data_IF_560665255298
#
_entry.id   IF_560665255298
#
_cell.length_a   1.000
_cell.length_b   1.000
_cell.length_c   1.000
_cell.angle_alpha   90.00
_cell.angle_beta   90.00
_cell.angle_gamma   90.00
#
_symmetry.space_group_name_H-M   'P 1'
#
loop_
_entity.id
_entity.type
_entity.pdbx_description
1 polymer ?
#
# COMPACT_ATOMS: atom_id res chain seq x y z
N UNK A 1 24.57 -11.70 -23.81
CA UNK A 1 24.72 -10.27 -23.99
C UNK A 1 24.13 -9.77 -25.32
N UNK A 2 24.81 -10.95 -26.44
CA UNK A 2 24.28 -10.19 -27.59
C UNK A 2 22.45 -10.21 -28.47
N UNK A 3 22.26 -11.14 -27.63
CA UNK A 3 20.67 -11.47 -27.15
C UNK A 3 19.80 -10.87 -26.75
N UNK A 4 20.57 -10.26 -25.69
CA UNK A 4 19.96 -8.81 -25.03
C UNK A 4 19.75 -7.90 -25.20
N UNK A 5 21.04 -7.39 -26.27
CA UNK A 5 20.97 -6.25 -26.93
C UNK A 5 20.00 -6.13 -28.27
N UNK A 6 19.55 -7.07 -28.87
CA UNK A 6 19.08 -7.18 -30.19
C UNK A 6 17.83 -7.02 -29.20
N UNK A 7 17.58 -7.57 -28.10
CA UNK A 7 15.75 -7.04 -27.92
C UNK A 7 15.76 -6.09 -27.52
N UNK A 8 16.99 -5.46 -26.32
CA UNK A 8 16.46 -3.74 -26.45
C UNK A 8 16.88 -3.14 -27.47
N UNK A 9 17.22 -3.47 -28.47
CA UNK A 9 17.22 -2.37 -30.35
C UNK A 9 15.53 -3.02 -30.58
N UNK A 10 14.98 -4.43 -30.45
CA UNK A 10 13.76 -4.05 -30.80
C UNK A 10 12.26 -3.68 -29.77
N UNK A 11 12.89 -3.43 -28.42
CA UNK A 11 11.53 -2.60 -27.49
C UNK A 11 12.15 -1.00 -28.09
N UNK A 12 13.11 -0.49 -28.29
CA UNK A 12 13.40 0.71 -29.09
C UNK A 12 12.40 0.82 -29.97
N UNK A 13 12.07 -0.02 -31.32
CA UNK A 13 11.96 0.25 -32.39
C UNK A 13 10.23 -0.08 -32.37
N UNK A 14 9.77 -0.79 -31.09
CA UNK A 14 8.10 -0.96 -30.49
C UNK A 14 8.03 0.26 -30.45
N UNK A 15 8.77 1.17 -29.13
CA UNK A 15 8.37 2.07 -28.81
C UNK A 15 8.66 3.54 -29.62
N UNK A 16 8.75 3.67 -30.55
CA UNK A 16 9.50 4.55 -31.11
C UNK A 16 8.26 4.73 -32.48
N UNK A 17 7.32 3.53 -32.57
CA UNK A 17 6.28 3.74 -33.19
C UNK A 17 4.97 4.48 -33.18
N UNK A 18 5.18 4.93 -32.02
CA UNK A 18 3.90 6.03 -30.98
C UNK A 18 5.02 7.27 -32.15
N UNK A 19 3.45 7.94 -32.41
CA UNK A 19 3.60 9.13 -33.34
C UNK A 19 3.58 10.41 -33.15
N UNK A 20 2.80 10.24 -31.31
CA UNK A 20 2.84 10.90 -30.44
C UNK A 20 3.81 11.94 -30.46
N UNK A 21 2.81 13.60 -30.90
CA UNK A 21 4.36 14.86 -29.83
C UNK A 21 3.83 15.68 -29.18
N UNK A 22 3.52 15.00 -27.98
CA UNK A 22 3.17 16.03 -26.73
C UNK A 22 3.79 16.01 -26.07
N UNK A 23 3.68 17.17 -25.21
CA UNK A 23 4.97 17.62 -23.91
C UNK A 23 5.07 16.17 -23.04
N UNK A 24 6.36 15.93 -22.57
CA UNK A 24 6.16 15.04 -21.94
C UNK A 24 7.17 15.58 -20.99
N UNK A 25 7.06 15.31 -19.86
CA UNK A 25 7.26 16.13 -18.63
C UNK A 25 8.86 15.35 -17.95
N UNK A 26 8.49 13.76 -18.30
CA UNK A 26 9.87 12.78 -18.39
C UNK A 26 10.26 12.50 -16.58
N UNK A 27 10.63 13.18 -15.93
CA UNK A 27 10.42 13.17 -14.34
C UNK A 27 9.03 13.17 -13.64
N UNK A 28 8.30 13.18 -14.36
CA UNK A 28 6.90 12.95 -13.88
C UNK A 28 6.59 11.38 -12.80
N UNK A 29 7.14 12.48 -11.90
CA UNK A 29 6.87 11.71 -9.94
C UNK A 29 5.90 12.31 -8.96
N UNK A 30 5.53 11.44 -7.97
CA UNK A 30 4.54 12.25 -6.86
C UNK A 30 5.08 13.11 -6.38
N UNK A 31 6.18 13.11 -5.70
CA UNK A 31 7.32 13.98 -5.22
C UNK A 31 7.23 15.63 -5.98
N UNK A 32 6.95 15.60 -7.22
CA UNK A 32 7.08 16.28 -8.07
C UNK A 32 6.00 17.33 -8.73
N UNK A 33 4.56 16.98 -7.59
CA UNK A 33 3.63 17.17 -7.82
C UNK A 33 3.21 17.88 -6.22
N UNK A 34 3.26 19.35 -5.94
CA UNK A 34 2.93 19.93 -4.73
C UNK A 34 1.46 20.73 -4.80
N UNK A 35 0.79 20.73 -3.65
CA UNK A 35 -0.82 21.05 -3.68
C UNK A 35 -0.60 22.42 -2.86
N UNK A 36 -1.01 23.44 -3.53
CA UNK A 36 -1.07 25.17 -2.98
C UNK A 36 -2.50 25.09 -2.82
N UNK A 37 -3.09 25.40 -1.91
CA UNK A 37 -4.13 26.04 -1.70
C UNK A 37 -5.83 24.99 -2.53
N UNK A 38 -5.19 23.67 -2.20
CA UNK A 38 -5.75 22.40 -3.10
C UNK A 38 -5.57 22.38 -4.57
N UNK A 39 -4.84 23.20 -5.24
CA UNK A 39 -4.70 23.36 -6.49
C UNK A 39 -2.80 22.50 -6.96
N UNK A 40 -3.14 21.51 -8.10
CA UNK A 40 -1.87 21.02 -8.03
C UNK A 40 -0.81 21.84 -9.02
N UNK A 41 0.59 22.12 -8.48
CA UNK A 41 1.47 22.52 -9.07
C UNK A 41 2.45 22.07 -9.83
N UNK A 42 3.32 21.76 -10.85
CA UNK A 42 4.81 20.90 -10.96
C UNK A 42 5.84 21.59 -11.01
N UNK A 43 7.16 20.82 -10.62
CA UNK A 43 7.94 21.05 -10.88
C UNK A 43 8.85 20.16 -11.04
N UNK A 44 9.93 20.46 -11.56
CA UNK A 44 11.74 19.58 -11.88
C UNK A 44 11.12 18.97 -13.72
N UNK A 45 10.18 19.88 -14.09
CA UNK A 45 10.07 19.53 -15.61
C UNK A 45 10.84 20.07 -16.36
N UNK A 46 12.09 20.92 -16.32
CA UNK A 46 13.03 21.22 -16.79
C UNK A 46 14.14 20.16 -17.77
N UNK A 47 13.67 18.89 -17.78
CA UNK A 47 13.80 17.91 -18.48
C UNK A 47 12.81 17.52 -20.01
N UNK A 48 12.04 18.29 -19.48
CA UNK A 48 10.88 18.30 -20.94
C UNK A 48 10.99 18.40 -21.81
N UNK A 49 9.88 17.59 -22.80
CA UNK A 49 10.82 17.27 -24.50
C UNK A 49 9.43 16.98 -24.90
N UNK A 50 9.36 17.11 -26.32
CA UNK A 50 8.39 16.38 -27.18
C UNK A 50 8.52 14.19 -27.09
N UNK A 51 7.19 14.07 -27.16
CA UNK A 51 7.32 12.56 -26.54
C UNK A 51 5.60 12.43 -26.15
N UNK A 52 5.90 10.83 -26.26
CA UNK A 52 4.90 9.73 -26.63
C UNK A 52 4.08 9.54 -25.16
N UNK A 53 2.37 10.31 -25.53
CA UNK A 53 1.49 10.05 -24.51
C UNK A 53 1.15 8.93 -23.13
N UNK A 54 2.43 8.40 -23.18
CA UNK A 54 2.26 6.82 -22.64
C UNK A 54 3.49 7.02 -21.42
N UNK A 55 4.28 8.02 -21.39
CA UNK A 55 5.49 7.90 -20.51
C UNK A 55 5.18 8.21 -19.53
N UNK A 56 4.40 9.73 -19.05
CA UNK A 56 4.32 10.33 -18.28
C UNK A 56 3.42 9.45 -16.88
N UNK A 57 2.95 8.96 -17.81
CA UNK A 57 1.31 7.69 -17.10
C UNK A 57 2.35 7.12 -16.74
N UNK A 58 3.30 6.15 -17.20
CA UNK A 58 3.68 4.93 -17.05
C UNK A 58 4.79 5.79 -15.77
N UNK A 59 5.35 6.78 -16.25
CA UNK A 59 6.64 7.01 -15.03
C UNK A 59 5.74 7.97 -13.26
N UNK A 60 4.17 7.70 -13.89
CA UNK A 60 3.74 8.38 -12.46
C UNK A 60 3.06 6.95 -11.84
N UNK A 61 2.31 6.37 -12.40
CA UNK A 61 1.61 5.30 -12.00
C UNK A 61 2.25 3.98 -11.47
N UNK A 62 3.23 3.89 -12.05
CA UNK A 62 4.21 2.58 -11.65
C UNK A 62 5.35 3.13 -11.26
N UNK A 63 5.20 3.91 -10.32
CA UNK A 63 6.53 4.22 -9.46
C UNK A 63 6.76 3.44 -7.99
N UNK A 64 7.84 2.69 -8.38
CA UNK A 64 8.59 1.31 -7.18
C UNK A 64 8.29 2.22 -6.27
N UNK A 65 8.59 3.37 -6.01
CA UNK A 65 8.57 3.64 -4.36
C UNK A 65 7.31 4.32 -4.26
N UNK A 66 6.48 4.41 -4.28
CA UNK A 66 5.32 5.19 -4.32
C UNK A 66 4.12 4.44 -3.95
N UNK A 67 4.37 2.71 -4.92
CA UNK A 67 3.55 1.49 -4.60
C UNK A 67 2.20 1.65 -4.59
N UNK A 68 1.60 2.41 -5.19
CA UNK A 68 0.28 2.11 -5.40
C UNK A 68 -0.51 1.15 -5.32
N UNK A 69 -1.82 0.84 -4.55
CA UNK A 69 -2.79 0.13 -5.19
C UNK A 69 -3.38 -0.39 -6.32
N UNK A 70 -3.78 -1.58 -7.00
CA UNK A 70 -4.02 -1.62 -8.00
C UNK A 70 -5.37 -1.18 -8.61
N UNK A 71 -6.21 -1.25 -7.53
CA UNK A 71 -7.11 -0.11 -7.47
C UNK A 71 -6.77 1.37 -7.77
N UNK A 72 -5.91 1.88 -7.26
CA UNK A 72 -5.36 3.40 -7.53
C UNK A 72 -5.32 3.73 -8.50
N UNK A 73 -3.99 2.44 -9.03
CA UNK A 73 -3.49 2.48 -10.76
C UNK A 73 -4.92 2.15 -11.75
N UNK A 74 -5.62 1.97 -11.94
CA UNK A 74 -6.65 1.59 -12.51
C UNK A 74 -7.53 2.83 -12.56
N UNK A 75 -8.31 3.86 -11.17
CA UNK A 75 -8.81 4.81 -11.37
C UNK A 75 -7.94 6.05 -11.70
N UNK A 76 -6.62 5.99 -11.38
CA UNK A 76 -5.81 6.93 -12.17
C UNK A 76 -5.33 6.61 -13.55
N UNK A 77 -5.41 5.38 -14.21
CA UNK A 77 -5.77 5.89 -15.63
C UNK A 77 -7.20 5.62 -16.27
N UNK A 78 -7.73 5.62 -15.55
CA UNK A 78 -9.01 5.87 -16.03
C UNK A 78 -9.34 6.65 -15.95
N UNK A 79 -9.33 8.09 -15.06
CA UNK A 79 -9.27 9.45 -14.95
C UNK A 79 -8.42 10.08 -16.24
N UNK A 80 -7.19 9.35 -16.59
CA UNK A 80 -6.04 9.89 -17.97
C UNK A 80 -6.99 9.59 -18.97
N UNK A 81 -7.50 8.39 -19.26
CA UNK A 81 -8.07 8.17 -20.63
C UNK A 81 -9.70 8.89 -20.50
N UNK A 82 -10.35 9.42 -19.82
CA UNK A 82 -11.52 10.22 -19.68
C UNK A 82 -10.63 11.39 -20.42
N UNK A 83 -10.11 12.34 -19.79
CA UNK A 83 -9.27 13.36 -19.92
C UNK A 83 -8.42 13.51 -21.28
N UNK A 84 -7.88 12.10 -22.05
CA UNK A 84 -7.01 12.05 -23.39
C UNK A 84 -8.48 11.82 -24.50
N UNK A 85 -9.60 11.52 -23.89
CA UNK A 85 -10.73 11.47 -25.02
C UNK A 85 -11.13 12.97 -25.44
N UNK A 86 -11.00 13.57 -24.64
CA UNK A 86 -11.02 15.36 -25.17
C UNK A 86 -10.52 15.68 -26.31
N UNK A 87 -9.51 14.95 -26.42
CA UNK A 87 -8.15 15.30 -27.46
C UNK A 87 -8.08 14.60 -28.84
N UNK A 88 -8.12 13.53 -28.53
CA UNK A 88 -7.83 12.24 -29.98
C UNK A 88 -8.83 11.09 -29.48
N UNK A 89 -9.35 10.22 -30.31
CA UNK A 89 -9.95 9.14 -30.65
C UNK A 89 -9.16 8.16 -29.37
N UNK A 90 -9.27 7.56 -28.42
CA UNK A 90 -8.42 6.05 -27.95
C UNK A 90 -9.16 5.13 -27.82
N UNK A 91 -8.28 4.13 -28.25
CA UNK A 91 -9.02 2.42 -28.67
C UNK A 91 -8.10 2.36 -26.82
N UNK A 92 -9.16 1.87 -26.03
CA UNK A 92 -8.14 1.37 -24.41
C UNK A 92 -7.49 0.11 -24.64
N UNK A 93 -7.50 -1.06 -25.42
CA UNK A 93 -6.98 -2.01 -25.83
C UNK A 93 -5.62 -1.55 -26.48
N UNK A 94 -5.48 -1.06 -27.71
CA UNK A 94 -4.44 -0.34 -27.87
C UNK A 94 -3.42 0.32 -27.35
N UNK A 95 -4.19 1.08 -26.46
CA UNK A 95 -3.51 1.88 -25.47
C UNK A 95 -2.67 0.95 -24.59
N UNK A 96 -3.34 0.08 -23.78
CA UNK A 96 -3.05 -0.60 -22.79
C UNK A 96 -1.89 -2.04 -23.00
N UNK A 97 -2.15 -2.40 -24.52
CA UNK A 97 -1.13 -2.92 -24.99
C UNK A 97 0.00 -2.63 -25.20
N UNK A 98 0.05 -0.97 -26.11
CA UNK A 98 1.04 -0.23 -26.14
C UNK A 98 1.91 0.44 -24.64
N UNK A 99 1.25 0.78 -23.41
CA UNK A 99 1.66 1.65 -22.02
C UNK A 99 2.22 0.45 -21.58
N UNK A 100 1.89 -0.83 -22.03
CA UNK A 100 3.12 -1.97 -21.42
C UNK A 100 4.36 -1.59 -21.68
N UNK A 101 4.74 -1.67 -22.84
CA UNK A 101 6.11 -1.53 -23.65
C UNK A 101 6.73 0.11 -22.53
N UNK A 102 6.11 0.72 -22.39
CA UNK A 102 6.37 1.99 -21.54
C UNK A 102 6.29 1.89 -19.82
N UNK A 103 5.61 0.92 -19.30
CA UNK A 103 6.07 0.72 -18.11
C UNK A 103 7.02 -0.17 -18.13
N UNK A 104 7.35 -1.39 -18.70
CA UNK A 104 8.59 -2.16 -18.75
C UNK A 104 10.02 -0.78 -18.91
N UNK A 105 9.88 -0.29 -20.45
CA UNK A 105 10.96 0.50 -20.37
C UNK A 105 11.16 1.59 -18.98
N UNK A 106 10.48 2.20 -18.14
CA UNK A 106 10.42 2.84 -17.27
C UNK A 106 11.22 1.94 -15.75
N UNK A 107 10.28 0.57 -15.57
CA UNK A 107 10.91 -0.31 -14.37
C UNK A 107 12.53 -0.55 -14.92
N UNK A 108 13.07 -0.94 -15.90
CA UNK A 108 13.96 -1.05 -16.27
C UNK A 108 14.83 -0.02 -16.18
N UNK A 109 14.61 1.08 -16.33
CA UNK A 109 15.63 2.66 -15.92
C UNK A 109 15.49 2.71 -14.65
N UNK A 110 14.70 2.51 -14.02
CA UNK A 110 14.68 2.35 -12.46
C UNK A 110 15.28 1.29 -11.51
N UNK A 111 15.45 0.18 -12.16
CA UNK A 111 16.28 -1.26 -12.32
C UNK A 111 17.79 -0.63 -12.31
N UNK A 112 17.84 0.33 -13.45
CA UNK A 112 19.64 0.70 -13.61
C UNK A 112 19.41 1.10 -12.90
N UNK A 113 19.00 1.87 -12.54
CA UNK A 113 19.58 3.39 -11.90
C UNK A 113 19.90 3.30 -10.33
N UNK A 114 18.79 2.51 -10.19
CA UNK A 114 19.41 2.11 -8.85
C UNK A 114 20.07 1.14 -7.95
N UNK A 115 20.28 -0.30 -9.44
CA UNK A 115 21.11 -1.07 -9.21
C UNK A 115 22.69 -0.15 -9.16
N UNK A 116 22.49 0.28 -10.31
CA UNK A 116 24.11 1.70 -10.21
C UNK A 116 24.37 2.23 -9.25
N UNK A 117 23.20 3.04 -8.39
CA UNK A 117 23.44 3.72 -7.34
C UNK A 117 23.44 3.03 -6.06
N UNK A 118 22.64 1.84 -5.88
CA UNK A 118 22.97 0.69 -4.79
C UNK A 118 24.13 0.18 -4.54
N UNK A 119 24.91 -0.52 -5.72
CA UNK A 119 25.78 -1.49 -5.32
C UNK A 119 26.82 -0.74 -5.83
N UNK A 120 26.82 0.09 -6.87
CA UNK A 120 28.53 0.86 -7.04
C UNK A 120 28.73 2.02 -6.40
N UNK A 121 27.65 2.65 -6.07
CA UNK A 121 27.65 4.32 -5.30
C UNK A 121 27.75 3.92 -3.79
N UNK A 122 27.15 2.82 -3.83
CA UNK A 122 27.15 2.62 -1.82
C UNK A 122 25.89 2.95 -1.61
N UNK A 123 25.19 3.31 -1.88
CA UNK A 123 23.70 3.92 -1.11
C UNK A 123 22.46 3.23 -1.06
N UNK A 124 22.55 2.80 0.24
CA UNK A 124 21.85 1.77 0.39
C UNK A 124 20.27 1.75 0.58
N UNK A 125 19.50 2.87 0.74
CA UNK A 125 18.03 3.31 0.15
C UNK A 125 17.31 3.13 -1.33
N UNK A 126 18.69 3.49 -2.24
CA UNK A 126 18.28 2.68 -3.43
C UNK A 126 17.69 1.63 -3.81
N UNK A 127 18.59 0.60 -2.91
CA UNK A 127 18.17 -0.94 -2.71
C UNK A 127 16.79 -1.23 -2.20
N UNK A 128 16.49 -0.86 -1.59
CA UNK A 128 14.53 -0.66 -0.84
C UNK A 128 13.71 -0.47 -1.92
N UNK A 129 14.04 0.27 -3.13
CA UNK A 129 12.94 -0.05 -3.99
C UNK A 129 12.69 -0.65 -4.96
N UNK A 130 14.12 -1.78 -5.09
CA UNK A 130 14.53 -2.87 -6.22
C UNK A 130 12.96 -3.51 -6.21
N UNK A 131 13.04 -4.12 -4.88
CA UNK A 131 11.86 -5.27 -4.24
C UNK A 131 10.75 -5.20 -5.40
N UNK A 132 10.15 -3.59 -5.15
CA UNK A 132 8.63 -3.22 -5.70
C UNK A 132 8.69 -3.14 -7.21
N UNK A 133 10.16 -2.62 -7.65
CA UNK A 133 10.61 -2.87 -8.91
C UNK A 133 10.33 -4.21 -9.53
N UNK A 134 10.56 -4.97 -8.76
CA UNK A 134 10.75 -6.67 -9.65
C UNK A 134 9.41 -6.97 -9.28
N UNK A 135 8.39 -6.58 -8.34
CA UNK A 135 6.96 -7.20 -8.34
C UNK A 135 6.47 -6.40 -9.45
N UNK A 136 6.95 -4.97 -10.12
CA UNK A 136 5.96 -4.70 -10.98
C UNK A 136 6.06 -5.58 -12.24
N UNK A 137 7.43 -5.98 -12.75
CA UNK A 137 7.88 -6.97 -13.62
C UNK A 137 7.76 -8.46 -13.17
N UNK A 138 7.29 -8.96 -12.12
CA UNK A 138 6.15 -10.04 -12.17
C UNK A 138 4.89 -10.00 -12.35
N UNK A 139 3.98 -8.90 -12.17
CA UNK A 139 2.88 -8.38 -13.03
C UNK A 139 2.67 -8.43 -14.24
N UNK A 140 3.60 -7.11 -14.93
CA UNK A 140 3.84 -7.51 -16.35
C UNK A 140 4.13 -8.69 -17.12
N UNK A 141 4.83 -9.96 -16.66
CA UNK A 141 5.47 -10.64 -16.92
C UNK A 141 3.98 -11.98 -16.96
N UNK A 142 3.02 -11.97 -16.22
CA UNK A 142 1.73 -12.97 -16.24
C UNK A 142 1.47 -12.72 -17.68
N UNK A 143 1.97 -12.03 -18.70
CA UNK A 143 1.33 -11.70 -19.73
C UNK A 143 3.13 -11.43 -20.48
N UNK A 144 3.80 -12.51 -21.14
CA UNK A 144 4.99 -12.44 -21.74
C UNK A 144 4.67 -11.57 -22.84
N UNK A 145 6.27 -10.49 -22.98
CA UNK A 145 6.15 -10.09 -24.27
C UNK A 145 7.08 -10.48 -25.18
N UNK A 146 6.38 -11.22 -26.35
CA UNK A 146 6.52 -12.11 -27.32
C UNK A 146 7.98 -11.23 -28.41
N UNK A 147 7.96 -10.35 -28.38
CA UNK A 147 8.81 -8.96 -29.41
C UNK A 147 10.31 -9.17 -28.46
N UNK A 148 10.75 -9.28 -27.18
CA UNK A 148 11.81 -9.43 -26.61
C UNK A 148 12.08 -10.62 -26.08
N UNK A 149 12.03 -12.16 -26.61
CA UNK A 149 11.83 -13.04 -25.83
C UNK A 149 13.07 -13.69 -24.55
N UNK A 150 13.83 -12.96 -25.23
CA UNK A 150 15.30 -13.22 -23.97
C UNK A 150 15.41 -12.55 -22.73
N UNK A 151 14.66 -11.28 -23.37
CA UNK A 151 14.58 -10.38 -22.16
C UNK A 151 13.60 -10.78 -21.49
N UNK A 152 12.19 -11.34 -22.18
CA UNK A 152 11.26 -11.74 -21.14
C UNK A 152 12.01 -12.99 -20.38
N UNK A 153 12.43 -13.73 -21.09
CA UNK A 153 12.96 -14.81 -19.77
C UNK A 153 13.79 -14.38 -18.78
N UNK A 154 14.78 -13.59 -19.13
CA UNK A 154 15.85 -13.11 -18.25
C UNK A 154 15.16 -11.95 -17.37
N UNK A 155 13.89 -11.44 -17.71
CA UNK A 155 13.26 -10.75 -16.29
C UNK A 155 12.45 -11.79 -15.69
N UNK A 156 11.89 -13.03 -15.83
CA UNK A 156 11.32 -13.63 -15.46
C UNK A 156 12.37 -14.68 -14.30
N UNK A 157 13.40 -14.89 -14.88
CA UNK A 157 14.33 -15.33 -14.00
C UNK A 157 14.89 -14.48 -12.85
N UNK A 158 15.07 -13.01 -12.96
CA UNK A 158 15.68 -12.02 -11.68
C UNK A 158 14.03 -12.39 -10.83
N UNK A 159 12.81 -12.24 -11.42
CA UNK A 159 11.76 -12.56 -10.62
C UNK A 159 11.98 -13.54 -9.78
N UNK A 160 12.56 -14.97 -9.56
CA UNK A 160 12.24 -16.05 -9.04
C UNK A 160 13.75 -16.15 -8.36
N UNK A 161 14.70 -15.17 -8.60
CA UNK A 161 16.22 -15.14 -7.20
C UNK A 161 15.65 -14.81 -6.19
N UNK A 162 16.53 -16.01 -5.39
CA UNK A 162 15.76 -16.02 -3.81
C UNK A 162 16.01 -14.64 -3.41
N UNK A 163 16.46 -13.82 -3.41
CA UNK A 163 16.64 -12.66 -2.72
C UNK A 163 15.32 -11.81 -3.33
N UNK A 164 14.49 -12.17 -4.27
CA UNK A 164 13.04 -11.59 -4.20
C UNK A 164 12.01 -12.09 -4.49
N UNK A 165 12.42 -13.86 -4.23
CA UNK A 165 11.03 -14.91 -3.78
C UNK A 165 10.52 -14.81 -2.67
N UNK A 166 11.39 -14.52 -1.82
CA UNK A 166 10.84 -14.02 -0.29
C UNK A 166 10.17 -13.26 -0.13
N UNK A 167 10.18 -12.09 -0.71
CA UNK A 167 9.06 -10.95 -0.90
C UNK A 167 7.64 -11.45 -1.04
N UNK A 168 7.38 -11.93 -1.80
CA UNK A 168 5.80 -12.82 -2.03
C UNK A 168 5.74 -13.53 -1.12
N UNK A 169 6.09 -13.91 -0.47
CA UNK A 169 6.21 -15.34 0.93
C UNK A 169 6.04 -14.24 2.03
N UNK A 170 6.87 -13.14 2.75
CA UNK A 170 6.93 -12.68 4.31
C UNK A 170 5.98 -11.50 4.29
N UNK A 171 4.89 -11.01 2.82
CA UNK A 171 4.23 -9.97 3.27
C UNK A 171 2.70 -11.01 4.02
N UNK A 172 2.72 -10.83 5.32
CA UNK A 172 1.74 -11.62 6.42
C UNK A 172 0.86 -10.46 6.27
N UNK A 173 -0.27 -10.34 6.43
CA UNK A 173 -1.53 -9.55 6.72
C UNK A 173 -0.82 -8.65 8.13
N UNK A 174 -0.83 -7.31 7.73
CA UNK A 174 -0.95 -6.76 9.05
C UNK A 174 -2.27 -5.99 9.83
N UNK A 175 -2.20 -6.70 10.44
CA UNK A 175 -3.31 -6.08 11.50
C UNK A 175 -2.92 -4.81 12.33
N UNK A 176 -3.44 -3.65 12.32
CA UNK A 176 -3.69 -2.71 13.41
C UNK A 176 -4.53 -2.78 14.04
N UNK A 177 -4.62 -2.67 15.52
CA UNK A 177 -5.85 -2.37 16.42
C UNK A 177 -5.42 -1.57 17.26
N UNK A 178 -6.74 -0.16 16.85
CA UNK A 178 -6.75 1.40 17.68
C UNK A 178 -7.38 1.32 18.57
N UNK A 179 -7.14 1.77 20.06
CA UNK A 179 -7.83 2.29 20.97
C UNK A 179 -8.01 3.90 20.43
N UNK A 180 -8.88 4.46 20.73
CA UNK A 180 -9.17 5.57 20.64
C UNK A 180 -10.50 6.17 20.98
N UNK A 181 -10.25 8.00 21.87
CA UNK A 181 -10.94 8.69 22.20
C UNK A 181 -12.50 9.34 21.19
N UNK A 182 -13.71 8.97 21.13
CA UNK A 182 -14.40 9.86 19.96
C UNK A 182 -14.12 11.31 20.06
N UNK A 183 -14.21 12.02 21.26
CA UNK A 183 -13.75 13.33 22.09
C UNK A 183 -12.68 13.57 20.63
N UNK A 184 -11.72 13.00 20.07
CA UNK A 184 -10.94 13.40 19.22
C UNK A 184 -10.90 12.72 18.09
N UNK A 185 -11.98 12.00 17.33
CA UNK A 185 -12.27 11.94 16.53
C UNK A 185 -11.73 10.31 16.17
N UNK A 186 -12.29 9.92 14.84
CA UNK A 186 -11.73 8.46 14.73
C UNK A 186 -10.68 8.26 14.25
N UNK A 187 -9.70 7.45 14.14
CA UNK A 187 -8.56 7.33 13.84
C UNK A 187 -8.38 6.87 12.20
N UNK A 188 -7.35 8.02 11.22
CA UNK A 188 -7.61 7.96 9.83
C UNK A 188 -6.88 6.74 9.37
N UNK A 189 -7.35 5.51 8.59
CA UNK A 189 -6.41 4.45 7.82
C UNK A 189 -5.91 4.84 6.32
N UNK A 190 -4.57 5.04 6.39
CA UNK A 190 -3.80 5.81 5.62
C UNK A 190 -3.82 4.66 4.53
N UNK A 191 -3.84 3.44 4.94
CA UNK A 191 -3.43 1.73 4.07
C UNK A 191 -3.82 1.59 2.43
N UNK A 192 -5.08 2.34 2.17
CA UNK A 192 -5.46 2.60 0.72
C UNK A 192 -6.76 1.56 0.44
N UNK A 193 -6.87 0.39 1.17
CA UNK A 193 -7.73 -0.67 1.12
C UNK A 193 -9.51 -0.46 1.59
N UNK A 194 -9.29 0.71 2.56
CA UNK A 194 -10.12 1.15 3.92
C UNK A 194 -10.36 0.09 5.30
N UNK A 195 -10.54 0.80 6.00
CA UNK A 195 -10.55 0.80 7.37
C UNK A 195 -11.60 -0.81 7.34
N UNK A 196 -11.03 -1.63 8.88
CA UNK A 196 -12.28 -2.61 8.96
C UNK A 196 -13.27 -2.15 9.80
N UNK A 197 -13.28 -2.21 10.77
CA UNK A 197 -14.28 -1.92 11.90
C UNK A 197 -13.85 -0.64 12.86
N UNK A 198 -14.64 -0.41 13.16
CA UNK A 198 -15.17 1.11 14.45
C UNK A 198 -15.97 0.49 15.45
N UNK A 199 -15.58 -0.11 16.45
CA UNK A 199 -16.13 -0.92 17.54
C UNK A 199 -16.73 0.35 18.94
N UNK A 200 -18.41 0.86 18.78
CA UNK A 200 -17.93 1.97 20.19
C UNK A 200 -18.27 0.96 21.37
N UNK A 201 -17.53 1.48 22.19
CA UNK A 201 -17.61 0.79 23.69
C UNK A 201 -17.80 1.98 24.63
N UNK A 202 -18.82 2.82 24.16
CA UNK A 202 -19.19 3.77 25.45
C UNK A 202 -20.71 2.87 26.36
N UNK A 203 -21.42 2.09 25.10
CA UNK A 203 -22.65 1.16 25.89
C UNK A 203 -21.85 0.58 26.98
N UNK A 204 -20.76 -0.13 27.11
CA UNK A 204 -20.29 -0.85 27.71
C UNK A 204 -20.03 0.16 29.14
N UNK A 205 -19.91 -0.62 30.69
CA UNK A 205 -19.89 -0.41 32.05
C UNK A 205 -18.19 0.45 32.11
N UNK A 206 -18.82 1.56 32.62
CA UNK A 206 -17.85 2.47 32.38
C UNK A 206 -17.15 2.59 34.15
N UNK A 207 -16.18 2.82 33.81
CA UNK A 207 -15.19 2.41 35.06
C UNK A 207 -14.65 3.99 35.57
N UNK A 208 -14.93 4.54 34.80
CA UNK A 208 -14.29 6.24 34.73
C UNK A 208 -15.83 7.12 35.11
N UNK A 209 -16.88 6.29 36.14
CA UNK A 209 -17.76 6.43 36.89
C UNK A 209 -17.24 6.66 38.49
N UNK A 210 -15.91 6.01 38.70
CA UNK A 210 -15.51 5.76 40.07
C UNK A 210 -13.80 6.39 40.01
N UNK A 211 -14.05 6.87 41.15
CA UNK A 211 -13.11 8.22 41.15
C UNK A 211 -11.56 7.27 41.65
N UNK A 212 -11.74 6.16 42.03
CA UNK A 212 -10.42 5.90 42.25
C UNK A 212 -9.78 4.82 40.67
N UNK A 213 -9.98 4.71 39.86
CA UNK A 213 -10.54 4.17 39.08
C UNK A 213 -9.50 5.72 37.33
N UNK A 214 -9.42 6.78 38.08
CA UNK A 214 -9.31 7.62 37.00
C UNK A 214 -8.00 7.98 36.92
N UNK A 215 -7.08 6.46 37.72
CA UNK A 215 -5.42 6.75 37.43
C UNK A 215 -4.91 5.58 36.84
N UNK A 216 -5.84 4.86 36.55
CA UNK A 216 -6.04 3.24 35.68
C UNK A 216 -6.39 3.25 34.72
N UNK A 217 -5.99 2.65 33.36
CA UNK A 217 -6.34 2.66 32.13
C UNK A 217 -6.67 1.08 31.97
N UNK A 218 -7.17 0.73 30.83
CA UNK A 218 -7.61 -0.42 30.54
C UNK A 218 -6.58 -1.24 30.20
N UNK A 219 -5.26 -1.32 30.54
CA UNK A 219 -4.02 -1.62 30.67
C UNK A 219 -4.06 -2.54 32.78
N UNK A 220 -4.54 -1.74 32.79
CA UNK A 220 -4.30 -2.14 34.72
C UNK A 220 -5.18 -2.90 35.30
N UNK A 221 -4.77 -3.95 35.82
CA UNK A 221 -5.65 -5.08 36.50
C UNK A 221 -6.45 -5.16 37.37
N UNK A 222 -7.00 -3.50 37.70
CA UNK A 222 -8.07 -3.14 38.07
C UNK A 222 -9.27 -3.23 37.62
N UNK A 223 -8.53 -2.43 36.30
CA UNK A 223 -9.49 -1.97 35.26
C UNK A 223 -9.96 -3.06 34.46
N UNK A 224 -9.24 -4.15 34.42
CA UNK A 224 -9.32 -4.93 33.38
C UNK A 224 -10.35 -6.24 34.65
N UNK A 225 -10.07 -6.23 35.82
CA UNK A 225 -11.40 -7.21 36.93
C UNK A 225 -12.48 -6.57 36.65
N UNK A 226 -12.83 -5.06 36.73
CA UNK A 226 -13.99 -4.49 36.53
C UNK A 226 -14.81 -4.29 35.23
N UNK A 227 -13.89 -4.98 34.25
CA UNK A 227 -14.61 -5.10 32.91
C UNK A 227 -15.08 -6.29 32.72
N UNK A 228 -14.56 -7.09 33.50
CA UNK A 228 -14.61 -8.42 33.02
C UNK A 228 -15.73 -9.03 34.18
N UNK A 229 -16.46 -8.12 35.61
CA UNK A 229 -17.30 -8.69 36.67
C UNK A 229 -18.28 -8.86 36.28
N UNK A 230 -19.15 -8.08 35.42
CA UNK A 230 -20.15 -7.55 34.85
C UNK A 230 -20.72 -8.67 33.30
N UNK A 231 -19.48 -9.11 33.03
CA UNK A 231 -19.83 -9.94 31.55
C UNK A 231 -20.04 -9.44 30.80
N UNK A 232 -20.77 -8.16 30.70
CA UNK A 232 -21.14 -7.54 29.24
C UNK A 232 -20.19 -7.21 27.95
N UNK A 233 -18.83 -6.77 28.71
CA UNK A 233 -17.59 -6.89 27.60
C UNK A 233 -17.54 -7.99 27.08
N UNK A 234 -17.56 -9.22 27.90
CA UNK A 234 -16.92 -10.16 26.42
C UNK A 234 -17.91 -10.75 25.77
N UNK A 235 -19.25 -10.62 26.03
CA UNK A 235 -20.10 -10.84 24.65
C UNK A 235 -20.38 -9.70 23.83
N UNK A 236 -19.74 -8.28 23.91
CA UNK A 236 -19.55 -7.80 22.81
C UNK A 236 -18.01 -8.26 21.91
N UNK A 237 -16.93 -8.86 22.56
CA UNK A 237 -15.81 -9.01 22.60
C UNK A 237 -15.90 -9.94 21.74
N UNK A 238 -17.12 -11.55 22.23
CA UNK A 238 -16.91 -12.51 21.30
C UNK A 238 -17.89 -11.93 19.94
N UNK A 239 -18.56 -11.14 19.77
CA UNK A 239 -19.02 -10.44 18.38
C UNK A 239 -17.82 -9.93 17.70
N UNK A 240 -17.06 -8.88 18.33
CA UNK A 240 -16.31 -8.37 17.79
C UNK A 240 -15.34 -9.03 17.02
N UNK A 241 -14.94 -10.41 17.54
CA UNK A 241 -14.04 -11.27 16.84
C UNK A 241 -14.39 -11.62 16.10
N UNK A 242 -15.70 -12.54 16.11
CA UNK A 242 -16.10 -12.68 14.73
C UNK A 242 -16.41 -12.32 13.70
N UNK A 243 -16.43 -11.13 13.35
CA UNK A 243 -17.05 -9.83 12.81
C UNK A 243 -15.32 -9.59 11.92
N UNK A 244 -14.14 -9.66 13.00
CA UNK A 244 -13.33 -9.20 12.45
C UNK A 244 -12.33 -10.95 11.58
N UNK A 245 -12.52 -12.35 12.52
CA UNK A 245 -11.97 -13.20 11.94
C UNK A 245 -12.77 -13.64 10.29
N UNK A 246 -14.13 -13.45 10.02
CA UNK A 246 -14.41 -13.04 8.68
C UNK A 246 -13.74 -12.17 8.14
N UNK A 247 -13.43 -10.96 8.49
CA UNK A 247 -12.20 -10.32 7.23
C UNK A 247 -10.83 -10.77 7.78
N UNK A 248 -10.04 -11.13 8.61
CA UNK A 248 -8.99 -11.38 8.94
C UNK A 248 -8.72 -12.48 7.51
N UNK A 249 -9.60 -13.70 7.81
CA UNK A 249 -9.42 -14.58 6.56
C UNK A 249 -9.75 -14.00 5.42
N UNK A 250 -10.46 -13.54 5.29
CA UNK A 250 -11.03 -13.08 3.75
C UNK A 250 -9.76 -11.70 3.45
N UNK A 251 -9.19 -11.25 4.02
CA UNK A 251 -8.32 -10.52 4.03
C UNK A 251 -6.37 -11.20 3.15
N UNK A 252 -6.39 -12.01 4.00
CA UNK A 252 -5.15 -13.23 4.21
C UNK A 252 -5.71 -13.91 2.33
N UNK A 253 -6.73 -14.32 2.53
CA UNK A 253 -6.93 -15.19 1.00
C UNK A 253 -6.94 -14.38 -0.31
N UNK A 254 -7.91 -12.93 -0.05
CA UNK A 254 -6.96 -11.53 -1.03
C UNK A 254 -5.80 -11.37 -1.41
N UNK A 255 -4.87 -11.59 -0.39
CA UNK A 255 -3.32 -11.31 -0.31
C UNK A 255 -3.69 -9.81 0.22
N UNK A 256 -4.18 -9.32 0.50
CA UNK A 256 -4.03 -7.75 1.12
C UNK A 256 -2.97 -7.41 1.97
N UNK A 257 -2.72 -6.32 2.43
CA UNK A 257 -1.24 -6.31 3.19
C UNK A 257 -1.46 -5.92 4.55
N UNK A 258 -2.74 -5.08 4.71
CA UNK A 258 -3.48 -4.01 5.63
C UNK A 258 -4.49 -4.51 6.22
N UNK A 259 -5.25 -4.09 7.33
CA UNK A 259 -6.47 -4.75 8.02
C UNK A 259 -6.20 -3.04 8.81
N UNK A 260 -6.93 -2.31 9.42
CA UNK A 260 -7.29 -1.56 11.02
C UNK A 260 -8.60 -2.33 11.78
N UNK A 261 -8.88 -1.95 12.77
CA UNK A 261 -9.47 -2.27 13.62
C UNK A 261 -9.60 -1.37 15.18
N UNK A 262 -10.80 -0.73 15.35
CA UNK A 262 -10.84 0.81 16.36
C UNK A 262 -11.32 0.48 17.65
N UNK A 263 -11.19 0.56 18.24
CA UNK A 263 -12.26 0.81 19.64
C UNK A 263 -12.35 1.72 20.12
N UNK A 264 -13.81 2.32 20.33
CA UNK A 264 -13.83 3.58 20.84
C UNK A 264 -14.55 3.98 21.99
N UNK A 265 -13.91 5.00 23.06
CA UNK A 265 -14.82 5.07 24.28
C UNK A 265 -14.64 6.45 24.35
N UNK A 266 -15.25 7.33 25.41
CA UNK A 266 -14.92 9.05 25.41
C UNK A 266 -14.01 9.25 25.96
N UNK A 267 -13.27 8.85 26.65
CA UNK A 267 -11.81 9.46 26.97
C UNK A 267 -10.78 8.57 26.10
N UNK A 268 -10.70 7.49 25.96
CA UNK A 268 -9.44 6.72 25.08
C UNK A 268 -9.18 5.77 26.16
N UNK A 269 -9.22 5.97 27.39
CA UNK A 269 -8.28 5.59 28.65
C UNK A 269 -8.54 4.41 29.23
N UNK A 270 -9.90 4.17 29.35
CA UNK A 270 -10.18 2.58 30.17
C UNK A 270 -11.03 1.48 28.93
N UNK A 271 -12.06 1.67 28.58
CA UNK A 271 -12.83 0.49 28.12
C UNK A 271 -12.25 0.24 26.70
N UNK A 272 -12.28 1.29 25.53
CA UNK A 272 -10.80 1.18 24.40
C UNK A 272 -10.08 0.41 24.76
N UNK A 273 -9.12 0.97 25.40
CA UNK A 273 -7.63 0.26 25.70
C UNK A 273 -8.32 -1.07 25.94
N UNK A 274 -9.18 -1.54 26.86
CA UNK A 274 -9.30 -2.46 27.27
C UNK A 274 -9.32 -3.48 25.80
N UNK A 275 -10.72 -3.20 25.30
CA UNK A 275 -10.95 -4.30 23.93
C UNK A 275 -9.89 -4.18 23.00
N UNK A 276 -9.39 -3.25 22.57
CA UNK A 276 -8.14 -2.93 21.73
C UNK A 276 -7.22 -4.53 22.28
N UNK A 277 -6.18 -3.98 23.20
CA UNK A 277 -5.54 -5.14 23.90
C UNK A 277 -6.00 -6.91 23.78
N UNK A 278 -7.34 -7.00 23.89
CA UNK A 278 -8.07 -8.22 23.84
C UNK A 278 -7.87 -8.65 22.09
N UNK A 279 -8.64 -7.57 21.79
CA UNK A 279 -8.46 -8.00 20.27
C UNK A 279 -6.95 -8.54 19.56
N UNK A 280 -6.06 -7.53 19.83
CA UNK A 280 -4.61 -7.43 19.28
C UNK A 280 -4.27 -9.34 20.15
N UNK A 281 -4.35 -9.00 21.36
CA UNK A 281 -4.14 -10.95 21.39
C UNK A 281 -4.72 -11.49 21.04
N UNK A 282 -6.01 -11.85 20.58
CA UNK A 282 -6.75 -12.51 20.28
C UNK A 282 -6.73 -13.00 19.20
N UNK A 283 -6.09 -11.88 17.93
CA UNK A 283 -5.62 -12.00 16.24
C UNK A 283 -4.36 -12.53 16.63
N UNK A 284 -3.29 -12.22 17.30
CA UNK A 284 -2.31 -12.63 17.22
C UNK A 284 -1.79 -14.17 17.54
N UNK A 285 -2.89 -14.68 18.50
CA UNK A 285 -2.12 -16.37 19.05
C UNK A 285 -3.15 -16.94 17.65
N UNK A 286 -4.16 -16.56 17.21
CA UNK A 286 -4.85 -17.18 16.27
C UNK A 286 -4.16 -17.44 14.70
N UNK A 287 -3.94 -16.36 14.21
CA UNK A 287 -3.42 -16.13 12.69
C UNK A 287 -2.10 -15.98 12.81
N UNK A 288 -1.38 -16.51 11.57
CA UNK A 288 -0.17 -15.97 11.31
C UNK A 288 0.14 -14.76 10.89
N UNK A 289 -0.24 -13.74 11.41
CA UNK A 289 -0.39 -12.22 10.98
C UNK A 289 0.56 -11.14 11.66
N UNK A 290 1.07 -10.40 10.91
CA UNK A 290 1.75 -8.97 12.21
C UNK A 290 0.24 -8.06 12.89
N UNK A 291 0.83 -8.01 14.09
CA UNK A 291 -0.63 -7.54 14.90
C UNK A 291 -0.04 -6.11 15.51
N UNK A 292 -0.07 -4.95 15.28
CA UNK A 292 0.07 -3.75 15.74
C UNK A 292 -1.01 -3.03 16.70
N UNK A 293 -0.93 -2.93 17.74
CA UNK A 293 -1.69 -2.56 18.97
C UNK A 293 -1.17 -1.20 18.88
N UNK A 294 -1.57 -0.24 18.85
CA UNK A 294 -1.80 1.55 19.53
C UNK A 294 -2.99 1.88 20.29
N UNK A 295 -2.60 2.66 21.42
CA UNK A 295 -3.32 3.08 22.26
C UNK A 295 -3.41 5.03 21.50
N UNK A 296 -4.17 5.23 21.29
CA UNK A 296 -4.08 6.71 20.78
C UNK A 296 -3.89 7.84 21.88
N UNK A 297 -4.46 7.91 23.04
CA UNK A 297 -4.24 8.64 24.26
C UNK A 297 -3.20 8.61 25.12
N UNK A 298 -3.12 7.11 25.18
CA UNK A 298 -1.88 6.67 25.81
C UNK A 298 -0.50 7.37 25.42
N UNK A 299 -0.87 6.90 23.95
CA UNK A 299 0.65 7.41 23.11
C UNK A 299 1.39 5.99 23.50
N UNK A 300 0.64 4.77 23.36
CA UNK A 300 1.67 3.26 23.63
C UNK A 300 0.99 2.27 22.75
N UNK A 301 2.58 1.99 22.04
CA UNK A 301 2.63 0.92 21.18
C UNK A 301 2.93 -0.71 21.30
N UNK A 302 2.46 -1.12 20.76
CA UNK A 302 3.26 -2.88 21.31
C UNK A 302 2.68 -3.73 19.66
N UNK A 303 3.74 -4.13 19.29
CA UNK A 303 3.75 -5.04 18.41
C UNK A 303 3.64 -6.81 18.64
N UNK A 304 3.13 -7.59 17.91
CA UNK A 304 2.76 -8.99 18.11
C UNK A 304 3.31 -9.65 17.05
#
# INVERSE_FOLDING_TARGET
EIKLESDFRKMSAVLLQDPSETFLYRDYQARNVMLVNEEPYFIDFQGGRKGPIYYDVASFIWQAKANYSEELKEELLSAYLKALRQYTPVDEKQFQRQLRHFILFRTLQVLGAYGFRGYFEKKPHFLQSVPYAIDNIRKLLKEPFTEYPYMSSLLLELTKMRQYSDMDKERKLQVTVCSFAYKKGIPNDLSGNGGGYVFDCRGLENPGKFEHFRHFTGEDQEVIRFMEEDGGVKGFLEHAYVLMDTHVQRYIERKFNHLMCCFGCTGGQHRSVYCARHMAEYLSKKYDIRVHLYHRELDLEIDY
#
